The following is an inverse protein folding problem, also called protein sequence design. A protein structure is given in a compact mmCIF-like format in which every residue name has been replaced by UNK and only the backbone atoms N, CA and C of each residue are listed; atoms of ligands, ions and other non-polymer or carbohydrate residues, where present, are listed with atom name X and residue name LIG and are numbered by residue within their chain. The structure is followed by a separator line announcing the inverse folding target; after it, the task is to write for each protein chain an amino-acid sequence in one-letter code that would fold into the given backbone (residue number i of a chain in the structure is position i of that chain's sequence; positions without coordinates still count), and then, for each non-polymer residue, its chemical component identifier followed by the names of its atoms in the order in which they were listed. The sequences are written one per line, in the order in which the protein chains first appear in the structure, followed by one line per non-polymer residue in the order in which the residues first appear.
data_IF_431820411013
#
_entry.id   IF_431820411013
#
_cell.length_a   1.000
_cell.length_b   1.000
_cell.length_c   1.000
_cell.angle_alpha   90.00
_cell.angle_beta   90.00
_cell.angle_gamma   90.00
#
_symmetry.space_group_name_H-M   'P 1'
#
loop_
_entity.id
_entity.type
_entity.pdbx_description
1 polymer ?
#
# COMPACT_ATOMS: atom_id res chain seq x y z
N UNK A 1 -0.70 -16.61 -15.18
CA UNK A 1 -0.09 -15.68 -13.96
C UNK A 1 0.80 -17.53 -13.69
N UNK A 2 0.86 -18.88 -13.41
CA UNK A 2 1.83 -19.79 -13.72
C UNK A 2 2.70 -19.93 -14.59
N UNK A 3 1.95 -19.90 -15.80
CA UNK A 3 3.23 -19.31 -16.81
C UNK A 3 4.14 -18.02 -16.88
N UNK A 4 3.53 -17.47 -16.32
CA UNK A 4 4.34 -15.85 -16.44
C UNK A 4 5.87 -15.98 -15.48
N UNK A 5 5.84 -16.85 -14.18
CA UNK A 5 6.37 -16.66 -13.36
C UNK A 5 7.24 -18.06 -12.76
N UNK A 6 6.30 -19.47 -12.82
CA UNK A 6 6.80 -20.23 -12.11
C UNK A 6 7.24 -21.55 -13.38
N UNK A 7 6.26 -21.36 -14.28
CA UNK A 7 7.07 -22.27 -15.65
C UNK A 7 8.68 -21.73 -16.10
N UNK A 8 8.65 -20.53 -16.40
CA UNK A 8 10.15 -19.79 -16.72
C UNK A 8 11.38 -20.23 -15.62
N UNK A 9 11.12 -20.24 -14.27
CA UNK A 9 11.45 -20.32 -13.35
C UNK A 9 11.95 -22.23 -12.96
N UNK A 10 11.35 -22.85 -13.35
CA UNK A 10 11.29 -24.20 -13.11
C UNK A 10 12.48 -24.32 -14.50
N UNK A 11 12.00 -24.28 -15.80
CA UNK A 11 13.18 -24.37 -16.73
C UNK A 11 14.58 -23.54 -17.17
N UNK A 12 14.34 -22.35 -16.24
CA UNK A 12 15.90 -21.70 -16.39
C UNK A 12 16.47 -22.61 -14.82
N UNK A 13 15.84 -22.59 -14.10
CA UNK A 13 16.73 -23.46 -13.12
C UNK A 13 17.19 -24.64 -13.46
N UNK A 14 16.85 -25.63 -14.42
CA UNK A 14 16.40 -26.86 -14.70
C UNK A 14 16.46 -27.96 -13.34
N UNK A 15 15.09 -27.41 -12.90
CA UNK A 15 14.95 -28.27 -11.78
C UNK A 15 14.28 -29.61 -11.71
N UNK A 16 14.54 -31.00 -11.71
CA UNK A 16 13.68 -31.77 -11.91
C UNK A 16 13.07 -32.28 -11.47
N UNK A 17 11.54 -31.23 -11.22
CA UNK A 17 10.27 -30.87 -11.36
C UNK A 17 9.40 -31.01 -12.54
N UNK A 18 8.56 -31.33 -12.46
CA UNK A 18 7.42 -30.71 -13.55
C UNK A 18 6.25 -30.02 -12.52
N UNK A 19 5.61 -29.46 -13.87
CA UNK A 19 4.42 -28.51 -13.55
C UNK A 19 3.41 -29.19 -12.48
N UNK A 20 2.77 -30.39 -12.74
CA UNK A 20 2.24 -31.38 -11.62
C UNK A 20 2.63 -31.60 -10.24
N UNK A 21 3.82 -31.46 -10.71
CA UNK A 21 4.82 -31.60 -8.82
C UNK A 21 4.56 -30.42 -8.26
N UNK A 22 4.19 -29.27 -8.91
CA UNK A 22 4.38 -28.38 -8.05
C UNK A 22 2.88 -28.32 -7.17
N UNK A 23 2.78 -28.42 -6.28
CA UNK A 23 1.66 -28.63 -5.21
C UNK A 23 1.08 -27.12 -4.63
N UNK A 24 2.53 -26.25 -4.44
CA UNK A 24 2.27 -24.48 -3.95
C UNK A 24 3.40 -24.28 -4.73
N UNK A 25 3.14 -22.58 -4.45
CA UNK A 25 4.41 -21.61 -5.10
C UNK A 25 4.43 -20.88 -4.86
N UNK A 26 5.25 -19.71 -4.11
CA UNK A 26 4.94 -18.19 -3.79
C UNK A 26 6.16 -17.25 -4.55
N UNK A 27 5.74 -16.75 -5.05
CA UNK A 27 6.29 -15.40 -5.91
C UNK A 27 6.67 -14.48 -5.20
N UNK A 28 7.75 -14.25 -4.61
CA UNK A 28 8.11 -12.65 -3.99
C UNK A 28 8.99 -11.67 -4.42
N UNK A 29 7.86 -10.22 -4.64
CA UNK A 29 8.28 -9.25 -5.16
C UNK A 29 8.95 -8.02 -4.90
N UNK A 30 10.19 -8.20 -4.83
CA UNK A 30 11.13 -7.22 -4.26
C UNK A 30 11.29 -5.51 -4.82
N UNK A 31 11.02 -4.76 -3.80
CA UNK A 31 11.27 -3.26 -4.72
C UNK A 31 12.05 -3.40 -5.24
N UNK A 32 12.25 -2.83 -6.92
CA UNK A 32 13.06 -2.49 -7.94
C UNK A 32 14.35 -4.12 -7.98
N UNK A 33 13.52 -5.16 -7.71
CA UNK A 33 14.13 -6.39 -7.77
C UNK A 33 13.68 -7.38 -8.64
N UNK A 34 14.09 -8.03 -9.49
CA UNK A 34 13.72 -9.23 -10.26
C UNK A 34 12.22 -9.83 -8.91
N UNK A 35 11.45 -10.60 -9.75
CA UNK A 35 10.78 -11.55 -8.65
C UNK A 35 11.79 -12.95 -8.14
N UNK A 36 11.19 -13.22 -6.84
CA UNK A 36 11.88 -14.49 -6.81
C UNK A 36 10.40 -15.43 -6.57
N UNK A 37 11.40 -16.81 -7.04
CA UNK A 37 10.22 -17.72 -7.45
C UNK A 37 10.42 -18.86 -5.95
N UNK A 38 9.79 -19.24 -5.29
CA UNK A 38 9.76 -20.89 -4.34
C UNK A 38 8.81 -21.60 -4.38
N UNK A 39 9.24 -23.18 -4.41
CA UNK A 39 7.89 -23.74 -4.39
C UNK A 39 8.49 -24.83 -3.88
N UNK A 40 6.81 -25.67 -3.67
CA UNK A 40 7.02 -26.50 -3.01
C UNK A 40 7.51 -26.19 -1.44
N UNK A 41 8.26 -26.96 -0.71
CA UNK A 41 8.74 -27.00 0.71
C UNK A 41 9.15 -25.64 1.10
N UNK A 42 9.84 -24.55 -0.02
CA UNK A 42 10.09 -23.42 -0.30
C UNK A 42 8.88 -22.27 -0.18
N UNK A 43 8.20 -22.63 -0.42
CA UNK A 43 6.66 -21.74 -0.25
C UNK A 43 5.67 -21.97 1.02
N UNK A 44 6.40 -21.60 2.14
CA UNK A 44 5.57 -21.82 3.29
C UNK A 44 4.58 -21.05 3.03
N UNK A 45 3.77 -21.68 3.39
CA UNK A 45 2.18 -21.20 3.24
C UNK A 45 0.97 -21.63 4.43
N UNK A 46 0.39 -20.20 4.96
CA UNK A 46 -0.56 -20.09 5.91
C UNK A 46 -2.13 -20.25 5.18
N UNK A 47 -2.72 -21.57 5.16
CA UNK A 47 -4.05 -21.40 4.99
C UNK A 47 -5.38 -21.53 6.14
N UNK A 48 -6.09 -20.17 5.51
CA UNK A 48 -7.80 -20.60 6.28
C UNK A 48 -8.51 -21.12 5.94
N UNK A 49 -8.92 -21.85 6.80
CA UNK A 49 -9.77 -23.16 6.10
C UNK A 49 -11.36 -23.63 7.20
N UNK A 50 -12.28 -23.66 6.40
CA UNK A 50 -13.33 -23.43 7.02
C UNK A 50 -13.54 -25.38 7.36
N UNK A 51 -13.60 -26.14 8.31
CA UNK A 51 -13.51 -27.34 8.42
C UNK A 51 -15.06 -27.63 9.13
N UNK A 52 -15.24 -28.66 8.45
CA UNK A 52 -16.51 -29.75 8.30
C UNK A 52 -17.42 -30.03 10.01
N UNK A 53 -15.77 -30.52 10.78
CA UNK A 53 -15.95 -31.11 11.94
C UNK A 53 -15.13 -30.41 12.73
N UNK A 54 -15.02 -30.27 14.40
CA UNK A 54 -14.15 -29.33 14.75
C UNK A 54 -12.75 -30.31 15.15
N UNK A 55 -11.66 -29.42 14.74
CA UNK A 55 -10.58 -30.03 15.21
C UNK A 55 -10.00 -29.52 15.99
N UNK A 56 -9.34 -30.32 17.06
CA UNK A 56 -8.84 -30.20 18.32
C UNK A 56 -7.56 -28.91 18.20
N UNK A 57 -7.04 -28.47 19.33
CA UNK A 57 -5.83 -28.10 19.34
C UNK A 57 -4.74 -28.72 19.51
N UNK A 58 -3.91 -29.14 18.01
CA UNK A 58 -2.51 -29.79 18.23
C UNK A 58 -2.83 -31.53 17.48
N UNK A 59 -4.16 -31.06 17.16
CA UNK A 59 -4.32 -32.06 15.92
C UNK A 59 -4.30 -32.03 14.16
N UNK A 60 -4.03 -32.61 13.53
CA UNK A 60 -3.58 -32.52 12.07
C UNK A 60 -5.11 -32.43 11.34
N UNK A 61 -5.26 -31.06 11.08
CA UNK A 61 -5.80 -30.89 9.74
C UNK A 61 -5.77 -31.72 8.73
N UNK A 62 -6.95 -32.51 8.04
CA UNK A 62 -6.95 -33.43 6.89
C UNK A 62 -7.32 -33.00 6.20
N UNK A 63 -7.41 -33.22 5.00
CA UNK A 63 -7.96 -33.12 3.64
C UNK A 63 -9.70 -32.87 3.57
N UNK A 64 -9.94 -34.19 4.53
CA UNK A 64 -11.34 -34.84 4.87
C UNK A 64 -12.32 -33.61 5.63
N UNK A 65 -11.38 -33.36 6.56
CA UNK A 65 -11.89 -32.41 7.77
C UNK A 65 -12.31 -30.66 6.86
N UNK A 66 -11.61 -30.38 5.99
CA UNK A 66 -11.99 -29.01 5.52
C UNK A 66 -12.99 -29.06 4.31
N UNK A 67 -13.94 -28.58 4.77
CA UNK A 67 -14.98 -28.09 3.56
C UNK A 67 -14.50 -26.84 2.70
N UNK A 68 -14.03 -25.88 2.99
CA UNK A 68 -13.30 -24.92 2.09
C UNK A 68 -12.06 -24.34 2.48
N UNK A 69 -11.35 -23.95 1.49
CA UNK A 69 -10.59 -23.20 1.89
C UNK A 69 -10.28 -21.47 1.47
N UNK A 70 -10.84 -20.63 2.47
CA UNK A 70 -10.95 -19.44 2.48
C UNK A 70 -9.86 -18.39 1.81
N UNK A 71 -8.62 -18.34 2.27
CA UNK A 71 -7.77 -17.60 2.05
C UNK A 71 -6.39 -19.11 2.30
N UNK A 72 -5.33 -18.16 1.71
CA UNK A 72 -4.15 -18.41 1.61
C UNK A 72 -3.30 -17.11 2.08
N UNK A 73 -1.83 -17.30 2.51
CA UNK A 73 -0.63 -16.24 2.24
C UNK A 73 0.54 -16.31 2.39
N UNK A 74 1.93 -16.09 2.80
CA UNK A 74 2.77 -16.49 3.18
C UNK A 74 2.98 -16.53 4.90
N UNK A 75 3.62 -17.85 5.14
CA UNK A 75 3.90 -17.82 6.23
C UNK A 75 5.38 -16.90 7.05
N UNK A 76 6.18 -16.29 6.32
CA UNK A 76 6.94 -15.73 6.56
C UNK A 76 7.04 -14.94 5.16
N UNK A 77 6.88 -13.39 5.38
CA UNK A 77 7.16 -12.26 3.94
C UNK A 77 7.88 -11.56 4.52
N UNK A 78 8.88 -11.21 3.95
CA UNK A 78 9.70 -9.51 3.85
C UNK A 78 8.63 -8.49 4.09
N UNK A 79 8.69 -7.57 4.93
CA UNK A 79 7.68 -6.54 5.13
C UNK A 79 7.33 -5.39 3.91
N UNK A 80 8.28 -5.08 3.18
CA UNK A 80 8.65 -4.45 1.97
C UNK A 80 7.99 -5.05 0.94
N UNK A 81 8.15 -6.61 0.83
CA UNK A 81 8.13 -7.33 -0.57
C UNK A 81 6.53 -7.71 -0.68
N UNK A 82 6.15 -6.98 -2.14
CA UNK A 82 4.64 -8.10 -2.30
C UNK A 82 4.99 -9.27 -2.67
N UNK A 83 3.50 -9.71 -2.98
CA UNK A 83 4.16 -11.55 -3.31
C UNK A 83 2.62 -12.05 -3.82
N UNK A 84 2.74 -13.13 -4.14
CA UNK A 84 1.74 -13.98 -5.01
C UNK A 84 1.70 -15.68 -4.58
N UNK A 85 0.97 -15.71 -3.48
CA UNK A 85 0.64 -17.63 -3.36
C UNK A 85 -0.25 -18.21 -4.31
N UNK A 86 0.16 -19.21 -4.59
CA UNK A 86 -0.27 -20.11 -5.40
C UNK A 86 -0.60 -21.77 -4.57
N UNK A 87 -1.72 -22.41 -4.52
CA UNK A 87 -1.81 -23.67 -3.54
C UNK A 87 -2.91 -24.68 -4.42
N UNK A 88 -2.21 -25.68 -4.94
CA UNK A 88 -3.23 -26.50 -5.31
C UNK A 88 -3.56 -27.63 -4.55
N UNK A 89 -4.79 -27.84 -4.52
CA UNK A 89 -5.85 -28.79 -3.88
C UNK A 89 -5.85 -30.26 -4.84
N UNK A 90 -5.57 -31.58 -4.46
CA UNK A 90 -5.18 -32.98 -4.96
C UNK A 90 -7.16 -32.28 -5.71
N UNK A 91 -7.29 -33.31 -6.22
CA UNK A 91 -8.68 -33.49 -7.41
C UNK A 91 -8.98 -32.30 -8.18
N UNK A 92 -8.21 -31.08 -8.46
CA UNK A 92 -8.36 -30.26 -9.64
C UNK A 92 -8.53 -28.35 -8.95
N UNK A 93 -8.85 -28.40 -7.96
CA UNK A 93 -8.65 -26.87 -7.48
C UNK A 93 -7.62 -26.13 -7.27
N UNK A 94 -7.50 -25.33 -7.19
CA UNK A 94 -6.56 -24.42 -6.17
C UNK A 94 -7.10 -22.84 -5.84
N UNK A 95 -6.02 -22.66 -4.84
CA UNK A 95 -6.64 -20.88 -4.10
C UNK A 95 -5.40 -19.89 -4.84
N UNK A 96 -5.39 -19.10 -5.29
CA UNK A 96 -4.42 -17.88 -5.31
C UNK A 96 -4.63 -16.55 -4.44
N UNK A 97 -3.78 -15.76 -4.07
CA UNK A 97 -3.81 -14.65 -3.29
C UNK A 97 -2.28 -13.79 -3.63
N UNK A 98 -2.77 -12.41 -3.58
CA UNK A 98 -1.58 -11.86 -3.34
C UNK A 98 -1.76 -10.50 -2.92
N UNK A 99 -0.71 -9.70 -2.49
CA UNK A 99 -1.06 -8.14 -2.30
C UNK A 99 0.56 -8.08 -2.66
N UNK A 100 0.03 -6.88 -3.77
CA UNK A 100 1.01 -6.18 -4.49
C UNK A 100 1.73 -4.66 -3.83
N UNK A 101 2.06 -4.40 -2.09
CA UNK A 101 2.16 -3.73 -1.60
C UNK A 101 3.25 -3.62 -1.17
N UNK A 102 4.36 -2.64 -1.85
CA UNK A 102 5.49 -3.09 -1.33
C UNK A 102 6.00 -1.54 -0.10
N UNK A 103 7.33 -1.58 0.12
CA UNK A 103 8.19 -0.57 1.16
C UNK A 103 7.10 -0.46 2.08
N UNK A 104 6.47 -1.31 2.80
CA UNK A 104 5.41 -0.97 4.18
C UNK A 104 5.66 -0.19 5.18
N UNK A 105 6.84 -0.95 5.63
CA UNK A 105 7.44 -0.22 7.08
C UNK A 105 8.17 1.03 6.23
N UNK A 106 8.75 1.20 5.51
CA UNK A 106 8.79 2.66 5.09
C UNK A 106 7.52 3.67 4.79
N UNK A 107 6.51 3.03 4.21
CA UNK A 107 5.20 3.54 4.31
C UNK A 107 4.99 4.41 5.32
N UNK A 108 4.95 3.26 6.64
CA UNK A 108 4.53 3.08 7.87
C UNK A 108 5.59 4.41 8.39
N UNK A 109 6.49 4.84 8.37
CA UNK A 109 7.28 5.70 9.02
C UNK A 109 7.11 6.91 8.23
N UNK A 110 6.92 7.03 7.07
CA UNK A 110 6.25 8.10 6.45
C UNK A 110 5.00 8.73 7.04
N UNK A 111 4.17 8.15 7.09
CA UNK A 111 2.50 8.26 8.11
C UNK A 111 2.51 8.80 9.20
N UNK A 112 3.89 8.25 9.62
CA UNK A 112 4.05 8.62 11.62
C UNK A 112 4.03 10.16 11.53
N UNK A 113 5.22 10.76 10.79
CA UNK A 113 6.05 11.99 10.22
C UNK A 113 4.66 12.70 9.91
N UNK A 114 3.69 12.21 8.60
CA UNK A 114 2.69 12.98 8.44
C UNK A 114 1.43 13.55 9.71
N UNK A 115 1.50 12.45 10.15
CA UNK A 115 0.90 12.72 11.64
C UNK A 115 1.01 13.84 12.57
N UNK A 116 2.60 13.63 12.86
CA UNK A 116 3.18 15.18 13.37
C UNK A 116 3.49 16.25 12.51
N UNK A 117 3.35 16.64 11.72
CA UNK A 117 3.10 17.39 10.56
C UNK A 117 1.76 18.31 10.81
N UNK A 118 0.74 16.97 10.80
CA UNK A 118 -0.79 18.12 10.59
C UNK A 118 -1.19 17.83 12.09
N UNK A 119 -0.62 17.45 13.58
CA UNK A 119 -0.88 18.13 14.52
C UNK A 119 -0.40 19.44 14.46
N UNK A 120 0.75 19.46 13.74
CA UNK A 120 1.38 20.96 13.67
C UNK A 120 0.74 21.81 13.23
N UNK A 121 0.25 21.55 12.45
CA UNK A 121 -0.67 22.66 11.26
C UNK A 121 -2.02 22.96 11.88
N UNK A 122 -2.51 22.18 12.73
CA UNK A 122 -3.40 22.69 13.63
C UNK A 122 -3.27 23.59 14.93
N UNK A 123 -1.94 23.07 15.78
CA UNK A 123 -1.65 23.97 16.22
C UNK A 123 -1.28 25.62 15.58
N UNK A 124 -0.67 25.21 14.69
CA UNK A 124 -0.40 26.84 14.13
C UNK A 124 -1.64 27.37 13.71
N UNK A 125 -2.57 26.95 13.01
CA UNK A 125 -3.75 27.52 12.53
C UNK A 125 -4.26 27.90 14.08
N UNK A 126 -4.51 27.37 14.95
CA UNK A 126 -4.93 27.72 16.26
C UNK A 126 -4.46 29.00 16.58
N UNK A 127 -3.20 29.23 16.79
CA UNK A 127 -1.96 30.38 16.89
C UNK A 127 -2.65 31.15 15.70
N UNK A 128 -3.54 31.21 14.73
CA UNK A 128 -3.73 32.70 13.92
C UNK A 128 -2.26 32.38 12.93
N UNK A 129 -1.76 31.60 12.65
CA UNK A 129 -0.42 31.79 11.83
C UNK A 129 -0.33 30.66 10.28
N UNK A 130 -1.22 31.59 9.36
CA UNK A 130 -1.57 31.15 8.46
C UNK A 130 -0.48 30.05 7.51
N UNK A 131 0.66 31.09 7.10
CA UNK A 131 1.51 30.71 6.47
C UNK A 131 2.10 29.51 7.03
N UNK A 132 2.75 29.79 8.11
CA UNK A 132 3.43 28.44 8.48
C UNK A 132 2.04 26.81 8.65
N UNK A 133 1.03 27.08 9.06
CA UNK A 133 0.30 26.06 8.34
C UNK A 133 0.07 25.55 7.14
N UNK A 134 -0.13 26.47 6.05
CA UNK A 134 -0.17 26.18 4.91
C UNK A 134 1.48 25.07 4.70
N UNK A 135 2.33 25.07 4.94
CA UNK A 135 3.61 24.73 4.46
C UNK A 135 3.59 23.05 5.76
N UNK A 136 2.98 23.52 6.58
CA UNK A 136 3.48 22.03 7.70
C UNK A 136 2.20 20.85 6.95
N UNK A 137 1.03 21.65 6.80
CA UNK A 137 -0.08 20.96 6.36
C UNK A 137 0.14 20.18 5.02
N UNK A 138 0.80 21.47 3.88
CA UNK A 138 1.45 20.79 2.71
C UNK A 138 2.47 19.53 2.69
N UNK A 139 3.32 19.77 3.67
CA UNK A 139 4.20 18.36 4.33
C UNK A 139 3.72 17.19 4.48
N UNK A 140 2.63 17.06 5.32
CA UNK A 140 1.82 15.94 5.90
C UNK A 140 1.12 15.47 4.76
N UNK A 141 0.48 16.45 3.88
CA UNK A 141 0.34 15.44 2.42
C UNK A 141 1.07 15.19 1.59
N UNK A 142 2.31 15.66 1.83
CA UNK A 142 3.07 15.28 0.80
C UNK A 142 3.83 13.58 1.10
N UNK A 143 3.92 13.53 2.20
CA UNK A 143 4.46 12.57 3.30
C UNK A 143 3.59 11.50 2.89
N UNK A 144 2.32 11.47 3.17
CA UNK A 144 1.04 10.86 2.60
C UNK A 144 0.96 10.30 1.24
N UNK A 145 1.04 11.27 0.21
CA UNK A 145 1.16 10.85 -0.80
C UNK A 145 2.20 9.82 -1.28
N UNK A 146 3.81 10.42 -1.00
CA UNK A 146 4.83 9.46 -0.92
C UNK A 146 4.62 8.17 -0.20
N UNK A 147 4.35 7.50 0.81
CA UNK A 147 3.72 6.81 1.54
C UNK A 147 2.91 5.39 0.76
N UNK A 148 2.09 6.24 -0.41
CA UNK A 148 1.19 5.73 -0.80
C UNK A 148 1.36 5.41 -2.22
N UNK A 149 2.60 6.47 -2.49
CA UNK A 149 3.39 5.29 -4.15
C UNK A 149 4.33 4.74 -3.80
N UNK A 150 4.96 4.65 -2.69
CA UNK A 150 6.03 3.55 -2.28
C UNK A 150 5.32 2.62 -2.13
N UNK A 151 4.11 2.28 -1.39
CA UNK A 151 3.35 1.47 -1.20
C UNK A 151 2.52 0.94 -2.67
N UNK A 152 2.75 0.97 -3.95
CA UNK A 152 2.70 1.01 -5.05
C UNK A 152 4.02 0.75 -6.12
N UNK A 153 5.01 1.07 -5.29
CA UNK A 153 6.29 0.82 -6.34
C UNK A 153 6.41 2.07 -7.04
N UNK A 154 5.75 3.41 -6.98
CA UNK A 154 6.24 4.09 -7.87
C UNK A 154 7.11 5.48 -7.20
N UNK A 155 7.85 5.17 -8.03
CA UNK A 155 9.29 6.58 -7.76
C UNK A 155 9.31 7.60 -8.33
N UNK A 156 8.92 8.40 -7.68
CA UNK A 156 8.82 9.84 -7.93
C UNK A 156 10.71 10.33 -8.20
N UNK A 157 11.77 10.43 -9.38
CA UNK A 157 12.79 10.69 -9.29
C UNK A 157 12.95 11.79 -10.20
N UNK A 158 13.43 13.19 -9.46
CA UNK A 158 14.05 14.32 -10.37
C UNK A 158 13.57 15.25 -9.85
N UNK A 159 13.69 16.82 -10.59
CA UNK A 159 13.73 17.88 -10.61
C UNK A 159 11.84 19.13 -9.95
N UNK A 160 10.96 17.33 -10.43
CA UNK A 160 9.81 17.56 -11.16
C UNK A 160 8.84 16.83 -9.48
N UNK A 161 9.51 16.54 -8.31
CA UNK A 161 8.74 15.58 -7.36
C UNK A 161 7.49 15.76 -7.30
N UNK A 162 7.03 17.10 -6.87
CA UNK A 162 6.01 18.05 -6.51
C UNK A 162 4.95 17.63 -7.46
N UNK A 163 5.37 18.30 -8.45
CA UNK A 163 4.38 17.92 -9.73
C UNK A 163 3.85 16.43 -9.93
N UNK A 164 4.67 15.60 -10.15
CA UNK A 164 4.12 14.15 -10.22
C UNK A 164 3.49 13.45 -9.40
N UNK A 165 3.99 13.75 -7.60
CA UNK A 165 2.61 13.63 -7.06
C UNK A 165 1.74 14.06 -6.98
N UNK A 166 1.21 15.53 -7.49
CA UNK A 166 0.05 15.91 -7.91
C UNK A 166 -0.70 15.04 -9.06
N UNK A 167 0.06 15.11 -9.74
CA UNK A 167 -0.63 14.08 -11.13
C UNK A 167 -1.19 13.28 -11.04
N UNK A 168 -0.17 12.05 -10.00
CA UNK A 168 -0.38 10.54 -9.54
C UNK A 168 -1.67 10.84 -8.95
N UNK A 169 -1.85 12.22 -7.18
CA UNK A 169 -3.16 12.24 -6.55
C UNK A 169 -4.30 12.39 -7.38
N UNK A 170 -4.54 13.34 -8.20
CA UNK A 170 -5.08 13.70 -9.21
C UNK A 170 -5.62 12.29 -9.93
N UNK A 171 -4.70 11.57 -10.66
CA UNK A 171 -5.19 10.48 -11.43
C UNK A 171 -5.97 9.12 -10.13
N UNK A 172 -5.29 9.03 -9.09
CA UNK A 172 -5.84 8.08 -7.98
C UNK A 172 -7.07 8.65 -7.50
N UNK A 173 -7.71 9.87 -7.68
CA UNK A 173 -8.77 10.18 -6.83
C UNK A 173 -9.84 10.48 -8.08
N UNK A 174 -9.16 10.69 -9.50
CA UNK A 174 -10.29 10.10 -10.88
C UNK A 174 -10.44 9.17 -10.35
N UNK A 175 -9.94 8.12 -10.62
CA UNK A 175 -10.37 7.10 -10.44
C UNK A 175 -11.31 5.97 -9.30
N UNK A 176 -11.91 7.04 -8.78
CA UNK A 176 -12.68 6.83 -7.52
C UNK A 176 -11.88 6.59 -6.06
N UNK A 177 -10.42 6.01 -6.46
CA UNK A 177 -9.78 5.49 -5.22
C UNK A 177 -9.91 6.64 -3.79
N UNK A 178 -10.55 7.37 -3.92
CA UNK A 178 -10.60 8.39 -2.97
C UNK A 178 -11.19 9.76 -3.15
N UNK A 179 -11.69 10.36 -1.94
CA UNK A 179 -12.45 11.76 -2.32
C UNK A 179 -11.29 12.60 -3.37
N UNK A 180 -12.42 13.42 -4.22
CA UNK A 180 -11.33 14.38 -5.26
C UNK A 180 -11.12 15.99 -4.15
N UNK A 181 -11.29 15.62 -3.10
CA UNK A 181 -11.06 17.40 -2.21
C UNK A 181 -9.68 16.87 -1.64
N UNK A 182 -9.18 15.73 -1.74
CA UNK A 182 -7.75 15.57 -1.53
C UNK A 182 -6.51 16.11 -2.18
N UNK A 183 -6.82 16.16 -3.48
CA UNK A 183 -6.09 16.48 -4.79
C UNK A 183 -6.48 17.90 -4.61
N UNK A 184 -8.23 18.49 -4.69
CA UNK A 184 -8.05 19.92 -4.56
C UNK A 184 -6.77 20.66 -3.67
N UNK A 185 -7.53 20.22 -2.38
CA UNK A 185 -6.78 20.77 -1.29
C UNK A 185 -4.91 20.92 -1.15
N UNK A 186 -4.84 19.38 -1.60
CA UNK A 186 -3.29 19.45 -1.85
C UNK A 186 -2.80 20.52 -3.14
N UNK A 187 -3.25 20.70 -4.51
CA UNK A 187 -3.15 21.49 -5.20
C UNK A 187 -3.51 22.97 -4.59
N UNK A 188 -4.48 23.25 -3.46
CA UNK A 188 -4.87 24.97 -3.43
C UNK A 188 -3.24 24.95 -2.60
N UNK A 189 -3.09 24.06 -1.07
CA UNK A 189 -1.66 24.07 -0.54
C UNK A 189 -0.50 24.49 -1.46
N UNK A 190 -0.48 23.48 -2.34
CA UNK A 190 0.92 23.64 -3.11
C UNK A 190 0.98 25.60 -3.83
N UNK A 191 -0.52 25.89 -4.22
CA UNK A 191 -0.24 27.17 -4.71
C UNK A 191 0.14 28.37 -4.01
N UNK A 192 -0.38 28.12 -2.53
CA UNK A 192 -0.38 29.40 -1.70
C UNK A 192 0.65 29.22 -1.20
N UNK A 193 2.00 28.04 -1.31
CA UNK A 193 2.86 28.19 -0.99
C UNK A 193 3.99 29.42 -0.79
N UNK A 194 4.31 29.87 -2.43
CA UNK A 194 4.89 31.18 -2.43
C UNK A 194 4.94 32.24 -1.15
N UNK A 195 3.21 32.34 -1.59
CA UNK A 195 3.19 33.71 -0.66
C UNK A 195 3.22 33.01 0.68
N UNK A 196 3.15 31.97 1.28
CA UNK A 196 3.09 31.68 2.68
C UNK A 196 4.16 31.85 2.89
N UNK A 197 5.10 31.43 2.12
CA UNK A 197 6.55 31.70 2.57
C UNK A 197 7.57 33.10 2.16
N UNK A 198 7.11 33.72 0.56
CA UNK A 198 8.04 34.44 0.92
C UNK A 198 7.27 36.03 0.43
N UNK A 199 5.84 35.71 1.01
CA UNK A 199 4.63 36.79 0.59
C UNK A 199 4.35 37.25 -0.47
N UNK A 200 5.15 36.47 -1.76
CA UNK A 200 5.19 36.65 -3.12
C UNK A 200 3.29 36.46 -3.48
N UNK A 201 3.57 38.15 -4.39
CA UNK A 201 2.27 38.74 -4.98
C UNK A 201 1.81 37.39 -6.02
N UNK A 202 2.72 37.17 -6.74
CA UNK A 202 2.26 35.70 -7.86
C UNK A 202 2.01 34.53 -7.38
N UNK A 203 2.47 34.36 -6.27
CA UNK A 203 1.30 32.81 -5.35
C UNK A 203 0.04 33.40 -5.23
N UNK A 204 -0.61 32.45 -4.95
CA UNK A 204 -2.14 32.23 -4.51
C UNK A 204 -2.28 32.79 -3.06
N UNK A 205 -3.19 33.79 -2.80
CA UNK A 205 -3.21 34.09 -1.28
C UNK A 205 -3.35 33.73 -0.37
N UNK A 206 -3.14 33.51 0.62
CA UNK A 206 -3.17 32.28 1.99
C UNK A 206 -5.05 32.05 1.71
N UNK A 207 -5.42 30.96 1.94
CA UNK A 207 -7.02 30.41 2.26
C UNK A 207 -6.85 31.13 3.80
N UNK A 208 -8.40 31.33 3.79
CA UNK A 208 -8.93 31.91 5.05
C UNK A 208 -8.83 30.57 6.52
N UNK A 209 -8.81 31.21 7.74
CA UNK A 209 -9.01 29.79 8.51
C UNK A 209 -9.90 28.97 8.12
N UNK A 210 -10.63 29.15 8.22
CA UNK A 210 -11.94 28.30 7.73
C UNK A 210 -11.73 27.61 6.39
N UNK A 211 -10.90 27.94 5.49
CA UNK A 211 -10.91 27.02 4.47
C UNK A 211 -9.82 26.42 4.66
N UNK A 212 -8.72 26.78 5.63
CA UNK A 212 -7.16 25.94 6.30
C UNK A 212 -7.94 24.84 7.02
N UNK A 213 -9.16 24.80 7.83
CA UNK A 213 -9.41 23.90 9.23
C UNK A 213 -10.31 22.88 7.68
N UNK A 214 -10.74 23.06 6.89
CA UNK A 214 -11.22 21.71 6.08
C UNK A 214 -10.18 21.72 5.12
N UNK A 215 -9.05 21.98 4.99
CA UNK A 215 -8.05 21.58 4.21
C UNK A 215 -7.08 20.47 5.16
N UNK A 216 -6.95 21.19 6.82
CA UNK A 216 -6.39 19.91 7.29
C UNK A 216 -7.07 18.40 7.51
N UNK A 217 -8.40 18.95 7.56
CA UNK A 217 -9.39 17.44 7.63
C UNK A 217 -9.25 16.92 6.35
N UNK A 218 -8.97 17.24 5.19
CA UNK A 218 -8.56 16.44 3.94
C UNK A 218 -7.42 15.85 4.08
N UNK A 219 -6.95 16.26 4.44
CA UNK A 219 -5.61 16.11 4.71
C UNK A 219 -4.83 14.77 5.77
N UNK A 220 -5.88 14.68 6.72
CA UNK A 220 -5.78 13.94 7.75
C UNK A 220 -6.39 13.04 7.35
N UNK A 221 -7.83 13.00 6.78
CA UNK A 221 -8.29 11.58 6.01
C UNK A 221 -7.42 11.09 4.83
N UNK A 222 -6.63 11.73 3.97
CA UNK A 222 -5.80 11.23 3.25
C UNK A 222 -4.70 9.91 4.25
N UNK A 223 -4.44 11.05 4.77
CA UNK A 223 -3.60 10.20 6.08
C UNK A 223 -3.55 8.85 6.80
N UNK A 224 -5.05 8.66 7.50
CA UNK A 224 -5.76 7.69 7.63
C UNK A 224 -6.13 7.12 6.62
N UNK A 225 -6.55 7.06 5.33
CA UNK A 225 -6.70 6.53 4.25
C UNK A 225 -5.42 5.18 4.00
N UNK A 226 -4.23 6.38 3.60
CA UNK A 226 -2.93 5.75 3.62
C UNK A 226 -2.24 4.47 4.49
N UNK A 227 -2.87 4.84 5.71
CA UNK A 227 -2.28 4.46 7.06
C UNK A 227 -3.44 2.78 7.00
N UNK A 228 -4.44 3.08 6.31
CA UNK A 228 -5.46 2.02 6.56
C UNK A 228 -4.66 0.92 5.66
N UNK A 229 -4.61 1.37 4.06
CA UNK A 229 -4.49 0.68 2.80
C UNK A 229 -3.00 0.15 3.58
N UNK A 230 -2.00 0.79 4.43
CA UNK A 230 -0.33 -0.03 4.76
C UNK A 230 -0.69 -1.16 5.89
N UNK A 231 -1.74 -0.95 6.59
CA UNK A 231 -2.09 -1.99 8.20
C UNK A 231 -3.14 -2.88 7.39
N UNK A 232 -4.06 -2.54 6.66
CA UNK A 232 -4.73 -3.82 6.09
C UNK A 232 -4.10 -5.12 6.18
N UNK A 233 -3.75 -6.15 6.29
CA UNK A 233 -3.40 -7.63 6.39
C UNK A 233 -4.16 -8.73 5.85
N UNK A 234 -5.20 -8.53 5.88
CA UNK A 234 -6.71 -9.58 5.84
C UNK A 234 -7.60 -9.68 5.34
N UNK A 235 -7.77 -8.44 4.39
CA UNK A 235 -8.86 -8.20 3.22
C UNK A 235 -8.95 -9.38 2.37
N UNK A 236 -9.87 -10.42 2.54
CA UNK A 236 -10.05 -11.44 1.17
C UNK A 236 -9.99 -10.51 0.02
N UNK A 237 -9.54 -11.16 -0.85
CA UNK A 237 -9.88 -10.54 -2.74
C UNK A 237 -11.38 -10.96 -2.47
N UNK A 238 -12.20 -9.53 -2.78
CA UNK A 238 -13.64 -9.75 -2.36
C UNK A 238 -13.89 -10.03 -4.38
#
# INVERSE_FOLDING_TARGET
MFTLWIVPHIEASNLDITRDQVVQALVVLHPNGAPEVKLNEQAELLATVQVRDAVASGEPVTAENVENVSGIRPAKIEPDAGWIAFAFLPGGGGAVAFDFRYNRDRAIELLKRASEFISTARETLAAGRLGPTVETALAAGELAVTAMTSLQNVTHKGRNSHGARQAWLNNYTHLGNGPQDWYKTMRRLLTARPFARYGDPEGSPLPSESELADYLDHVDSLIQHAAQYAADHDAPAS
#
